data_IF_245093015695
#
_entry.id   IF_245093015695
#
_cell.length_a   1.000
_cell.length_b   1.000
_cell.length_c   1.000
_cell.angle_alpha   90.00
_cell.angle_beta   90.00
_cell.angle_gamma   90.00
#
_symmetry.space_group_name_H-M   'P 1'
#
loop_
_entity.id
_entity.type
_entity.pdbx_description
1 polymer ?
#
# COMPACT_ATOMS: atom_id res chain seq x y z
N UNK A 1 -22.33 -38.50 26.07
CA UNK A 1 -22.52 -37.11 25.73
C UNK A 1 -21.84 -36.41 24.45
N UNK A 2 -22.22 -37.27 23.41
CA UNK A 2 -21.64 -36.75 22.23
C UNK A 2 -21.94 -35.21 21.37
N UNK A 3 -21.80 -33.94 22.27
CA UNK A 3 -21.77 -32.81 21.39
C UNK A 3 -21.79 -32.43 20.05
N UNK A 4 -22.36 -33.15 19.06
CA UNK A 4 -22.41 -32.88 17.88
C UNK A 4 -21.95 -31.73 17.09
N UNK A 5 -21.00 -32.08 16.27
CA UNK A 5 -20.72 -30.61 15.34
C UNK A 5 -21.41 -30.50 14.17
N UNK A 6 -22.38 -29.46 14.71
CA UNK A 6 -23.04 -28.95 13.80
C UNK A 6 -22.51 -28.24 13.11
N UNK A 7 -21.63 -27.58 13.24
CA UNK A 7 -20.40 -26.26 12.41
C UNK A 7 -20.53 -26.62 11.07
N UNK A 8 -21.75 -25.54 10.50
CA UNK A 8 -21.85 -25.07 9.51
C UNK A 8 -21.22 -25.07 8.14
N UNK A 9 -21.99 -26.40 7.78
CA UNK A 9 -21.65 -26.60 6.11
C UNK A 9 -22.30 -25.51 5.20
N UNK A 10 -22.29 -24.52 5.31
CA UNK A 10 -21.89 -22.76 4.60
C UNK A 10 -20.97 -23.47 3.33
N UNK A 11 -21.60 -24.34 2.69
CA UNK A 11 -20.57 -24.51 1.29
C UNK A 11 -19.63 -23.63 0.64
N UNK A 12 -18.72 -23.76 0.98
CA UNK A 12 -17.75 -22.74 0.25
C UNK A 12 -16.91 -23.67 -0.73
N UNK A 13 -16.82 -23.37 -1.94
CA UNK A 13 -16.59 -23.60 -2.92
C UNK A 13 -15.11 -23.79 -3.26
N UNK A 14 -14.46 -23.55 -2.37
CA UNK A 14 -13.25 -23.70 -2.63
C UNK A 14 -12.43 -22.94 -3.07
N UNK A 15 -12.62 -21.98 -4.14
CA UNK A 15 -12.06 -21.60 -5.45
C UNK A 15 -11.64 -19.95 -5.00
N UNK A 16 -11.98 -19.62 -3.76
CA UNK A 16 -12.16 -18.17 -3.06
C UNK A 16 -11.06 -17.53 -3.91
N UNK A 17 -9.58 -18.20 -4.22
CA UNK A 17 -8.84 -16.86 -4.69
C UNK A 17 -8.55 -16.65 -6.44
N UNK A 18 -9.54 -17.80 -6.71
CA UNK A 18 -9.76 -17.63 -8.20
C UNK A 18 -10.70 -16.78 -8.66
N UNK A 19 -11.85 -16.62 -7.28
CA UNK A 19 -12.78 -15.27 -7.61
C UNK A 19 -12.29 -13.84 -7.35
N UNK A 20 -11.45 -13.92 -6.41
CA UNK A 20 -10.54 -12.60 -6.02
C UNK A 20 -9.95 -12.36 -7.67
N UNK A 21 -9.35 -12.90 -7.85
CA UNK A 21 -8.56 -12.72 -9.45
C UNK A 21 -9.12 -12.29 -10.31
N UNK A 22 -9.85 -13.04 -10.72
CA UNK A 22 -11.40 -12.85 -11.64
C UNK A 22 -11.81 -11.30 -11.55
N UNK A 23 -12.70 -11.41 -10.31
CA UNK A 23 -13.03 -10.01 -9.88
C UNK A 23 -12.51 -8.88 -10.16
N UNK A 24 -10.99 -8.64 -10.01
CA UNK A 24 -10.21 -7.39 -10.14
C UNK A 24 -9.48 -7.57 -11.27
N UNK A 25 -10.07 -8.54 -12.23
CA UNK A 25 -9.05 -8.49 -13.83
C UNK A 25 -7.85 -8.96 -13.48
N UNK A 26 -7.23 -9.93 -12.56
CA UNK A 26 -5.49 -10.15 -12.83
C UNK A 26 -5.50 -11.36 -12.91
N UNK A 27 -6.97 -12.63 -13.04
CA UNK A 27 -6.81 -13.53 -13.65
C UNK A 27 -6.28 -13.50 -15.26
N UNK A 28 -5.74 -14.57 -15.89
CA UNK A 28 -5.05 -14.43 -16.88
C UNK A 28 -6.89 -14.68 -17.82
N UNK A 29 -6.35 -14.82 -19.21
CA UNK A 29 -7.79 -14.75 -20.39
C UNK A 29 -7.88 -16.08 -19.90
N UNK A 30 -7.41 -17.49 -19.61
CA UNK A 30 -7.23 -18.86 -19.92
C UNK A 30 -7.81 -19.06 -18.40
N UNK A 31 -7.26 -18.34 -17.34
CA UNK A 31 -7.89 -18.77 -16.22
C UNK A 31 -9.59 -17.94 -15.63
N UNK A 32 -9.45 -17.01 -16.42
CA UNK A 32 -11.08 -16.41 -16.55
C UNK A 32 -11.97 -16.79 -17.59
N UNK A 33 -11.87 -17.83 -18.36
CA UNK A 33 -12.34 -18.59 -19.37
C UNK A 33 -12.59 -20.23 -18.60
N UNK A 34 -11.70 -20.79 -17.16
CA UNK A 34 -12.11 -21.53 -16.65
C UNK A 34 -13.05 -20.99 -15.69
N UNK A 35 -12.72 -19.97 -15.21
CA UNK A 35 -14.05 -19.55 -14.06
C UNK A 35 -15.37 -19.50 -14.25
N UNK A 36 -15.09 -18.58 -15.80
CA UNK A 36 -16.61 -18.28 -16.46
C UNK A 36 -17.26 -19.87 -16.40
N UNK A 37 -16.62 -21.01 -16.53
CA UNK A 37 -17.09 -22.15 -16.99
C UNK A 37 -17.60 -22.70 -15.40
N UNK A 38 -16.54 -22.75 -14.46
CA UNK A 38 -17.09 -22.75 -13.15
C UNK A 38 -18.20 -22.28 -12.89
N UNK A 39 -18.36 -20.95 -12.71
CA UNK A 39 -19.81 -19.95 -12.76
C UNK A 39 -20.60 -20.91 -13.10
N UNK A 40 -20.84 -21.16 -14.87
CA UNK A 40 -22.37 -22.06 -14.98
C UNK A 40 -22.16 -23.10 -14.05
N UNK A 41 -21.46 -24.06 -13.67
CA UNK A 41 -21.68 -24.77 -12.85
C UNK A 41 -21.82 -24.86 -11.62
N UNK A 42 -21.50 -23.73 -10.87
CA UNK A 42 -21.66 -23.31 -9.47
C UNK A 42 -22.44 -22.63 -9.05
N UNK A 43 -23.66 -23.08 -8.20
CA UNK A 43 -24.70 -21.75 -8.03
C UNK A 43 -24.03 -20.71 -6.93
N UNK A 44 -22.94 -21.68 -6.15
CA UNK A 44 -22.28 -20.87 -4.71
C UNK A 44 -21.48 -19.76 -5.03
N UNK A 45 -20.30 -20.34 -6.11
CA UNK A 45 -19.63 -18.95 -6.57
C UNK A 45 -20.98 -17.95 -7.53
N UNK A 46 -21.56 -18.10 -8.11
CA UNK A 46 -22.54 -17.14 -8.68
C UNK A 46 -22.86 -16.10 -7.42
N UNK A 47 -23.63 -16.74 -6.65
CA UNK A 47 -24.04 -15.64 -5.61
C UNK A 47 -23.07 -15.10 -5.11
N UNK A 48 -21.71 -15.58 -4.57
CA UNK A 48 -20.82 -14.51 -4.36
C UNK A 48 -20.64 -13.59 -5.32
N UNK A 49 -20.23 -14.29 -6.68
CA UNK A 49 -19.90 -13.03 -7.32
C UNK A 49 -20.94 -11.90 -7.45
N UNK A 50 -22.59 -12.07 -7.58
CA UNK A 50 -23.29 -11.18 -7.21
C UNK A 50 -23.50 -10.22 -6.03
N UNK A 51 -22.90 -11.21 -5.19
CA UNK A 51 -22.98 -10.43 -3.29
C UNK A 51 -21.75 -9.20 -3.99
N UNK A 52 -20.52 -9.70 -4.18
CA UNK A 52 -19.26 -8.70 -4.25
C UNK A 52 -19.88 -7.80 -5.34
N UNK A 53 -20.48 -7.86 -6.59
CA UNK A 53 -21.31 -6.95 -7.51
C UNK A 53 -22.32 -5.94 -6.96
N UNK A 54 -22.58 -5.87 -5.73
CA UNK A 54 -23.57 -5.30 -4.85
C UNK A 54 -23.17 -4.47 -3.85
N UNK A 55 -21.64 -5.08 -3.33
CA UNK A 55 -20.51 -3.93 -2.47
C UNK A 55 -19.75 -2.91 -3.56
N UNK A 56 -19.66 -3.51 -4.73
CA UNK A 56 -18.70 -2.66 -5.62
C UNK A 56 -19.31 -1.38 -6.12
N UNK A 57 -20.92 -2.09 -6.72
CA UNK A 57 -21.61 -0.81 -6.94
C UNK A 57 -21.94 0.58 -5.67
N UNK A 58 -22.57 -0.17 -4.20
CA UNK A 58 -22.77 0.13 -3.46
C UNK A 58 -21.39 1.36 -3.00
N UNK A 59 -20.16 1.15 -3.22
CA UNK A 59 -18.67 1.99 -3.33
C UNK A 59 -18.51 2.83 -4.25
N UNK A 60 -19.44 2.63 -5.34
CA UNK A 60 -18.91 3.38 -6.90
C UNK A 60 -20.09 4.74 -6.39
N UNK A 61 -21.49 4.50 -5.71
CA UNK A 61 -22.58 5.10 -5.54
C UNK A 61 -22.04 6.10 -4.22
N UNK A 62 -20.56 5.80 -2.93
CA UNK A 62 -20.51 6.26 -2.13
C UNK A 62 -19.49 7.45 -2.55
N UNK A 63 -18.17 6.48 -3.52
CA UNK A 63 -17.32 7.57 -4.16
C UNK A 63 -18.17 8.71 -4.46
N UNK A 64 -19.25 8.60 -5.58
CA UNK A 64 -20.30 9.28 -6.31
C UNK A 64 -20.21 10.41 -5.48
N UNK A 65 -20.88 9.99 -4.20
CA UNK A 65 -21.72 10.98 -3.07
C UNK A 65 -20.30 11.78 -2.51
N UNK A 66 -19.28 11.24 -2.19
CA UNK A 66 -17.90 11.51 -1.55
C UNK A 66 -17.55 12.52 -2.08
N UNK A 67 -16.90 12.70 -3.10
CA UNK A 67 -15.81 13.23 -4.61
C UNK A 67 -17.23 14.16 -5.44
N UNK A 68 -18.35 13.94 -5.11
CA UNK A 68 -19.41 14.74 -6.41
C UNK A 68 -19.36 15.93 -5.16
N UNK A 69 -19.73 15.90 -4.23
CA UNK A 69 -19.47 17.07 -3.49
C UNK A 69 -18.06 18.44 -3.22
N UNK A 70 -17.27 17.41 -3.61
CA UNK A 70 -15.82 18.51 -4.29
C UNK A 70 -16.04 19.08 -5.42
N UNK A 71 -16.41 20.09 -5.30
CA UNK A 71 -16.51 21.33 -6.55
C UNK A 71 -15.19 20.82 -7.01
N UNK A 72 -15.33 20.33 -8.50
CA UNK A 72 -14.23 20.06 -9.36
C UNK A 72 -13.65 21.02 -9.92
N UNK A 73 -12.61 21.34 -8.58
CA UNK A 73 -11.66 22.41 -8.60
C UNK A 73 -11.23 21.66 -10.21
N UNK A 74 -11.08 22.74 -11.25
CA UNK A 74 -10.66 22.87 -12.41
C UNK A 74 -8.86 22.76 -12.24
N UNK A 75 -8.56 21.83 -12.49
CA UNK A 75 -7.62 21.44 -12.30
C UNK A 75 -6.39 21.61 -13.29
N UNK A 76 -7.44 21.40 -14.56
CA UNK A 76 -7.56 22.26 -15.87
C UNK A 76 -6.91 23.61 -15.87
N UNK A 77 -7.35 24.47 -15.09
CA UNK A 77 -7.28 25.97 -15.05
C UNK A 77 -6.06 26.43 -14.21
N UNK A 78 -5.59 25.48 -13.01
CA UNK A 78 -4.05 25.08 -12.58
C UNK A 78 -3.03 24.82 -13.09
N UNK A 79 -3.29 24.00 -13.99
CA UNK A 79 -2.46 23.67 -15.23
C UNK A 79 -2.43 24.09 -16.19
N UNK A 80 -3.25 25.25 -16.53
CA UNK A 80 -3.27 26.09 -17.43
C UNK A 80 -1.77 26.78 -17.84
N UNK A 81 -0.47 26.38 -18.49
CA UNK A 81 0.82 26.69 -18.65
C UNK A 81 0.72 28.03 -18.21
N UNK A 82 0.66 28.43 -16.61
CA UNK A 82 1.51 29.76 -16.40
C UNK A 82 3.11 30.14 -17.21
N UNK A 83 2.79 30.82 -17.99
CA UNK A 83 4.09 31.56 -18.75
C UNK A 83 5.48 30.89 -17.86
N UNK A 84 6.64 30.54 -18.14
CA UNK A 84 7.67 30.19 -17.50
C UNK A 84 8.27 31.73 -17.18
N UNK A 85 7.93 32.30 -15.76
CA UNK A 85 8.40 33.24 -15.11
C UNK A 85 9.43 32.31 -14.41
N UNK A 86 11.16 32.05 -14.89
CA UNK A 86 11.74 31.65 -14.93
C UNK A 86 12.29 32.49 -13.42
N UNK A 87 12.27 31.74 -12.10
CA UNK A 87 12.59 32.65 -10.95
C UNK A 87 13.12 31.41 -10.39
N UNK A 88 14.53 31.07 -10.72
CA UNK A 88 15.41 30.03 -10.20
C UNK A 88 16.07 30.59 -8.96
N UNK A 89 15.32 30.78 -8.03
CA UNK A 89 15.56 31.53 -6.57
C UNK A 89 15.34 29.42 -5.66
N UNK A 90 16.25 29.09 -4.85
CA UNK A 90 16.50 27.74 -4.36
C UNK A 90 15.59 28.78 -2.89
N UNK A 91 14.08 28.58 -3.25
CA UNK A 91 13.70 28.50 -1.78
C UNK A 91 13.66 27.66 -0.92
N UNK A 92 14.07 27.44 -0.15
CA UNK A 92 13.68 26.11 0.67
C UNK A 92 12.44 26.10 1.35
N UNK A 93 11.33 25.20 0.87
CA UNK A 93 10.60 25.17 1.10
C UNK A 93 10.41 24.44 2.30
N UNK A 94 10.38 25.23 3.46
CA UNK A 94 10.06 25.07 4.91
C UNK A 94 9.37 23.42 5.13
N UNK A 95 9.38 22.46 5.68
CA UNK A 95 8.83 20.95 5.71
C UNK A 95 7.57 21.34 6.07
N UNK A 96 7.15 22.23 6.83
CA UNK A 96 5.87 23.10 7.48
C UNK A 96 4.76 23.33 6.44
N UNK A 97 5.41 23.91 5.22
CA UNK A 97 4.82 24.27 4.27
C UNK A 97 4.18 23.08 2.99
N UNK A 98 5.13 22.11 3.19
CA UNK A 98 4.93 20.73 2.73
C UNK A 98 3.43 19.79 3.59
N UNK A 99 3.79 19.52 4.59
CA UNK A 99 2.99 19.56 5.75
C UNK A 99 1.52 20.50 5.48
N UNK A 100 1.81 21.21 5.49
CA UNK A 100 0.40 22.18 5.19
C UNK A 100 -0.36 22.20 4.02
N UNK A 101 0.16 21.82 2.65
CA UNK A 101 -0.50 21.21 1.44
C UNK A 101 -0.97 20.19 1.91
N UNK A 102 -0.28 19.00 2.26
CA UNK A 102 -0.45 17.55 2.33
C UNK A 102 -2.04 17.87 3.38
N UNK A 103 -2.17 18.71 4.45
CA UNK A 103 -3.60 18.38 5.32
C UNK A 103 -4.38 19.18 4.81
N UNK A 104 -4.22 20.04 3.63
CA UNK A 104 -4.97 21.15 2.87
C UNK A 104 -5.29 20.05 1.88
N UNK A 105 -4.68 19.14 1.11
CA UNK A 105 -5.33 18.41 0.60
C UNK A 105 -5.99 17.07 1.16
N UNK A 106 -5.26 16.40 2.54
CA UNK A 106 -6.37 15.73 3.27
C UNK A 106 -7.83 15.54 3.33
N UNK A 107 -8.47 14.64 3.05
CA UNK A 107 -10.11 14.61 2.95
C UNK A 107 -10.09 14.93 4.17
N UNK A 108 -11.66 15.11 4.11
CA UNK A 108 -12.06 15.85 5.36
C UNK A 108 -12.43 14.49 6.83
N UNK A 109 -12.53 13.54 6.40
CA UNK A 109 -12.49 12.62 7.59
C UNK A 109 -11.40 11.80 7.95
N UNK A 110 -9.87 12.52 7.41
CA UNK A 110 -8.67 12.30 8.00
C UNK A 110 -8.62 13.49 8.89
N UNK A 111 -9.28 14.65 9.16
CA UNK A 111 -9.05 15.48 10.00
C UNK A 111 -10.09 15.07 11.03
N UNK A 112 -11.15 14.60 10.44
CA UNK A 112 -11.80 14.05 11.67
C UNK A 112 -11.20 12.95 13.08
N UNK A 113 -10.53 12.18 12.47
CA UNK A 113 -9.87 11.22 12.67
C UNK A 113 -8.61 11.79 13.67
N UNK A 114 -8.11 12.79 12.89
CA UNK A 114 -6.70 13.31 13.55
C UNK A 114 -7.08 14.00 15.33
N UNK A 115 -9.25 14.57 15.44
CA UNK A 115 -9.12 14.41 16.50
C UNK A 115 -8.97 13.77 17.40
N UNK A 116 -9.93 12.37 17.00
CA UNK A 116 -10.15 11.70 17.50
C UNK A 116 -9.01 11.18 17.64
N UNK A 117 -7.85 10.41 17.28
CA UNK A 117 -6.37 10.24 17.71
C UNK A 117 -5.99 10.98 18.73
N UNK A 118 -6.13 12.62 18.50
CA UNK A 118 -5.60 13.57 19.66
C UNK A 118 -6.15 13.53 20.57
N UNK A 119 -7.73 13.42 20.75
CA UNK A 119 -8.83 13.30 22.21
C UNK A 119 -8.12 11.74 22.53
N UNK A 120 -7.60 10.28 21.80
CA UNK A 120 -7.52 9.17 22.43
C UNK A 120 -6.43 9.71 23.05
N UNK A 121 -5.06 9.87 22.37
CA UNK A 121 -4.09 10.18 23.08
C UNK A 121 -3.56 11.13 24.61
N UNK A 122 -4.41 12.12 24.61
CA UNK A 122 -4.93 12.74 25.52
C UNK A 122 -5.51 12.09 26.74
N UNK A 123 -6.24 11.50 26.48
CA UNK A 123 -7.06 10.42 27.49
C UNK A 123 -6.56 9.65 27.80
N UNK A 124 -5.70 8.69 27.24
CA UNK A 124 -4.40 8.27 27.70
C UNK A 124 -3.10 8.67 28.24
N UNK A 125 -3.02 9.61 28.05
CA UNK A 125 -2.17 10.80 28.77
C UNK A 125 -2.54 11.11 29.93
N UNK A 126 -3.99 11.51 30.74
CA UNK A 126 -4.41 11.86 31.53
C UNK A 126 -4.79 10.38 32.71
N UNK A 127 -4.80 8.95 31.83
CA UNK A 127 -5.07 8.09 32.14
C UNK A 127 -3.81 6.96 32.95
N UNK A 128 -2.50 7.28 32.28
CA UNK A 128 -1.27 7.22 32.56
C UNK A 128 -0.98 8.32 33.74
N UNK A 129 -1.03 9.44 33.84
CA UNK A 129 -1.04 10.06 35.29
C UNK A 129 -1.78 9.80 36.60
N UNK A 130 -3.19 9.86 36.29
CA UNK A 130 -4.05 8.93 36.92
C UNK A 130 -3.66 7.85 37.79
N UNK A 131 -2.96 6.55 37.01
CA UNK A 131 -2.53 5.98 37.40
C UNK A 131 -0.85 5.75 38.24
N UNK A 132 -0.58 6.90 37.82
CA UNK A 132 0.83 6.94 38.36
C UNK A 132 1.11 7.94 39.42
N UNK A 133 -0.32 9.11 39.83
CA UNK A 133 -0.68 9.34 40.91
C UNK A 133 -2.03 9.32 41.86
N UNK A 134 -1.95 7.71 42.16
CA UNK A 134 -2.72 7.13 42.49
C UNK A 134 -2.36 7.46 44.04
N UNK A 135 -3.91 7.46 45.18
CA UNK A 135 -3.74 8.28 46.30
C UNK A 135 -3.01 7.35 47.16
N UNK A 136 -1.31 7.68 47.91
CA UNK A 136 -0.98 7.51 48.61
C UNK A 136 -1.32 7.09 49.92
N UNK A 137 -1.54 5.74 49.71
CA UNK A 137 -2.18 5.19 50.94
C UNK A 137 -1.09 5.18 51.96
N UNK A 138 -1.20 6.35 52.70
CA UNK A 138 -0.23 6.54 53.76
C UNK A 138 -0.75 5.39 54.87
N UNK A 139 -0.05 4.04 54.15
CA UNK A 139 0.06 2.80 55.55
C UNK A 139 1.62 3.91 56.62
N UNK A 140 0.77 3.92 57.51
CA UNK A 140 1.84 3.80 58.47
C UNK A 140 2.01 2.53 59.06
N UNK A 141 3.39 2.20 58.10
CA UNK A 141 3.90 1.29 58.13
C UNK A 141 4.85 1.58 59.04
N UNK A 142 5.83 0.92 60.22
CA UNK A 142 6.15 0.92 61.01
C UNK A 142 8.03 1.19 60.40
N UNK A 143 8.71 2.27 61.22
CA UNK A 143 9.51 2.75 60.54
C UNK A 143 10.85 1.66 60.28
N UNK A 144 10.81 1.32 59.10
CA UNK A 144 12.10 0.21 58.83
C UNK A 144 13.43 1.03 58.21
N UNK A 145 13.95 2.00 58.70
CA UNK A 145 14.94 2.43 58.11
C UNK A 145 15.97 1.86 56.79
N UNK A 146 15.36 1.88 55.79
CA UNK A 146 16.17 1.26 54.88
C UNK A 146 16.52 2.57 54.25
N UNK A 147 17.74 2.90 54.02
CA UNK A 147 18.53 4.26 53.38
C UNK A 147 17.80 4.30 52.25
N UNK A 148 16.36 4.96 51.76
CA UNK A 148 16.24 5.65 50.60
C UNK A 148 18.14 6.68 50.17
N UNK A 149 18.86 5.79 49.33
CA UNK A 149 19.25 6.58 48.64
C UNK A 149 18.87 7.44 47.50
N UNK A 150 18.67 8.68 48.18
CA UNK A 150 18.24 10.09 47.34
C UNK A 150 19.21 10.03 46.26
N UNK A 151 18.46 10.15 44.90
CA UNK A 151 18.62 10.76 43.70
C UNK A 151 19.89 10.37 42.75
N UNK A 152 20.15 9.65 41.97
CA UNK A 152 21.26 9.45 40.95
C UNK A 152 21.02 10.65 40.32
N UNK A 153 23.04 11.14 40.97
CA UNK A 153 23.04 12.66 40.68
C UNK A 153 23.33 13.03 38.63
N UNK A 154 23.06 13.98 38.18
CA UNK A 154 23.03 14.15 37.04
C UNK A 154 24.75 13.57 36.34
N UNK A 155 25.50 13.60 36.85
CA UNK A 155 26.70 12.72 36.67
C UNK A 155 27.06 11.39 36.67
N UNK A 156 25.90 10.54 37.33
CA UNK A 156 25.98 9.36 37.95
C UNK A 156 25.02 8.83 36.36
N UNK A 157 23.74 9.55 36.01
CA UNK A 157 22.78 9.38 34.71
C UNK A 157 23.67 9.43 33.80
N UNK A 158 24.38 10.29 33.33
CA UNK A 158 25.51 10.53 32.91
C UNK A 158 26.32 9.32 32.39
N UNK A 159 27.01 9.09 33.60
CA UNK A 159 28.29 7.83 33.35
C UNK A 159 27.58 7.00 32.98
N UNK A 160 26.13 6.29 33.59
CA UNK A 160 25.48 5.17 33.06
C UNK A 160 24.57 5.47 31.26
N UNK A 161 24.57 6.18 30.96
CA UNK A 161 24.14 6.47 29.50
C UNK A 161 25.44 6.33 28.52
N UNK A 162 26.86 7.36 29.05
CA UNK A 162 28.15 6.93 27.92
C UNK A 162 28.19 5.27 28.22
N UNK A 163 28.15 4.68 29.44
CA UNK A 163 28.74 3.23 29.80
C UNK A 163 27.58 2.40 28.52
N UNK A 164 26.68 2.66 28.40
CA UNK A 164 25.66 1.92 27.63
C UNK A 164 25.83 2.31 26.24
N UNK A 165 25.65 3.35 26.13
CA UNK A 165 26.27 3.89 24.54
C UNK A 165 27.92 3.15 24.01
N UNK A 166 28.48 3.60 24.59
CA UNK A 166 29.83 2.74 24.25
C UNK A 166 29.92 1.03 24.12
N UNK A 167 28.68 -0.10 24.96
CA UNK A 167 28.78 -1.05 25.08
C UNK A 167 27.70 -1.42 23.80
N UNK A 168 26.93 -0.56 23.46
CA UNK A 168 26.18 -0.86 22.41
C UNK A 168 26.67 -0.66 20.83
N UNK A 169 27.66 0.66 20.53
CA UNK A 169 28.91 0.71 19.77
C UNK A 169 29.67 -0.71 19.34
N UNK A 170 30.11 -1.22 20.63
CA UNK A 170 31.39 -2.14 20.91
C UNK A 170 30.20 -3.53 19.45
N UNK A 171 29.12 -3.91 20.26
CA UNK A 171 28.20 -4.50 19.78
C UNK A 171 27.84 -4.61 18.53
N UNK A 172 27.79 -3.28 18.43
CA UNK A 172 27.24 -3.79 16.43
C UNK A 172 28.98 -3.46 15.65
N UNK A 173 29.78 -3.00 16.10
CA UNK A 173 30.82 -3.14 15.08
C UNK A 173 31.74 -4.95 15.51
N UNK A 174 31.05 -5.42 16.33
CA UNK A 174 31.38 -6.71 16.57
C UNK A 174 30.38 -7.50 15.47
N UNK A 175 28.96 -7.07 15.83
CA UNK A 175 27.60 -7.49 14.66
C UNK A 175 28.11 -7.12 12.81
N UNK A 176 29.10 -6.29 12.84
CA UNK A 176 29.88 -5.71 11.32
C UNK A 176 31.12 -6.79 10.73
N UNK A 177 31.45 -6.64 11.97
CA UNK A 177 32.65 -7.57 11.88
C UNK A 177 31.96 -9.65 11.29
N UNK A 178 31.49 -10.16 12.16
CA UNK A 178 30.65 -11.01 11.45
C UNK A 178 30.04 -11.01 10.06
N UNK A 179 29.35 -10.05 10.19
CA UNK A 179 29.08 -10.12 8.64
C UNK A 179 29.70 -9.92 7.32
N UNK A 180 30.62 -9.16 7.70
CA UNK A 180 31.90 -8.97 6.52
C UNK A 180 32.85 -10.56 6.46
N UNK A 181 32.56 -11.60 7.99
CA UNK A 181 33.12 -12.29 7.34
C UNK A 181 32.84 -13.87 6.55
N UNK A 182 31.28 -13.54 6.60
CA UNK A 182 30.54 -14.63 6.38
C UNK A 182 29.93 -14.64 4.86
N UNK A 183 30.35 -13.20 4.61
CA UNK A 183 29.81 -12.88 2.44
C UNK A 183 30.90 -12.52 1.46
N UNK A 184 32.48 -13.65 1.60
CA UNK A 184 32.44 -13.81 0.63
C UNK A 184 32.98 -14.94 0.01
N UNK A 185 31.27 -15.80 -0.40
CA UNK A 185 31.14 -16.30 -1.32
C UNK A 185 32.05 -16.21 -2.19
N UNK A 186 33.34 -16.76 -2.07
CA UNK A 186 34.41 -16.91 -3.83
C UNK A 186 33.68 -17.62 -5.18
N UNK A 187 32.10 -16.47 -5.37
CA UNK A 187 31.68 -17.09 -6.93
C UNK A 187 31.71 -16.03 -7.57
N UNK A 188 32.70 -15.69 -8.46
CA UNK A 188 32.89 -15.38 -9.33
C UNK A 188 32.87 -16.48 -10.17
N UNK A 189 31.84 -16.87 -10.26
CA UNK A 189 31.34 -17.77 -11.64
C UNK A 189 31.47 -16.53 -12.82
N UNK A 190 32.24 -17.09 -14.09
CA UNK A 190 31.98 -16.68 -15.20
C UNK A 190 30.97 -16.57 -15.71
N UNK A 191 30.03 -15.62 -15.70
CA UNK A 191 29.01 -15.55 -16.79
C UNK A 191 29.43 -14.99 -18.39
N UNK A 192 30.40 -15.20 -18.87
CA UNK A 192 30.82 -14.84 -19.55
C UNK A 192 30.68 -16.35 -20.99
N UNK A 193 29.93 -16.45 -22.36
CA UNK A 193 29.32 -17.29 -23.17
C UNK A 193 28.22 -18.22 -22.62
N UNK A 194 27.30 -17.16 -23.18
CA UNK A 194 26.09 -18.10 -23.78
C UNK A 194 25.13 -16.65 -23.96
N UNK A 195 24.72 -16.60 -25.41
CA UNK A 195 24.68 -17.13 -26.70
C UNK A 195 23.48 -16.39 -26.97
N UNK A 196 24.66 -16.12 -28.41
CA UNK A 196 23.14 -15.62 -29.94
C UNK A 196 21.31 -16.06 -29.76
N UNK A 197 21.29 -15.27 -29.48
CA UNK A 197 20.10 -14.98 -30.20
C UNK A 197 19.99 -15.56 -31.53
N UNK A 198 18.90 -16.00 -32.08
CA UNK A 198 18.88 -16.41 -33.88
C UNK A 198 17.51 -15.07 -33.88
N UNK A 199 17.79 -14.73 -34.69
CA UNK A 199 17.19 -13.57 -35.24
C UNK A 199 16.64 -14.34 -36.68
N UNK A 200 15.15 -14.32 -36.45
CA UNK A 200 13.67 -14.57 -36.57
C UNK A 200 13.84 -14.33 -38.58
N UNK A 201 13.78 -15.29 -39.07
CA UNK A 201 14.00 -14.77 -40.80
C UNK A 201 12.36 -14.05 -40.98
N UNK A 202 13.12 -12.87 -42.14
CA UNK A 202 11.39 -12.43 -43.07
C UNK A 202 10.73 -13.73 -43.65
N UNK A 203 9.43 -13.67 -43.39
CA UNK A 203 8.45 -14.46 -43.94
C UNK A 203 8.08 -13.75 -45.77
N UNK A 204 8.83 -14.41 -46.79
CA UNK A 204 8.46 -14.12 -48.20
C UNK A 204 6.88 -14.93 -48.89
N UNK A 205 6.13 -14.34 -47.90
CA UNK A 205 4.67 -14.91 -48.76
C UNK A 205 3.77 -13.34 -48.71
N UNK A 206 4.09 -12.89 -49.55
CA UNK A 206 2.64 -12.24 -49.96
C UNK A 206 2.02 -12.72 -51.43
N UNK A 207 1.13 -13.11 -51.23
CA UNK A 207 -0.02 -13.82 -52.17
C UNK A 207 -0.89 -12.85 -52.13
N UNK A 208 -0.86 -11.92 -52.72
CA UNK A 208 -1.76 -11.24 -53.34
C UNK A 208 -3.41 -11.76 -53.59
N UNK A 209 -4.42 -10.97 -52.91
CA UNK A 209 -5.56 -11.09 -53.41
C UNK A 209 -6.00 -9.64 -53.64
N UNK A 210 -6.20 -9.54 -54.89
CA UNK A 210 -7.36 -8.50 -55.45
C UNK A 210 -8.93 -8.87 -55.71
N UNK A 211 -9.44 -8.12 -54.80
CA UNK A 211 -11.32 -8.05 -55.07
C UNK A 211 -11.69 -6.89 -54.35
N UNK A 212 -12.08 -6.42 -55.67
CA UNK A 212 -12.99 -5.10 -55.49
C UNK A 212 -13.84 -4.12 -54.38
N UNK A 213 -14.30 -3.02 -54.59
CA UNK A 213 -14.81 -2.57 -53.18
C UNK A 213 -15.88 -2.51 -53.39
N UNK A 214 -16.83 -3.26 -52.39
CA UNK A 214 -18.43 -2.95 -51.80
C UNK A 214 -18.88 -1.71 -51.04
N UNK A 215 -19.30 -0.98 -51.26
CA UNK A 215 -19.85 0.48 -51.01
C UNK A 215 -21.15 -0.33 -49.95
N UNK A 216 -20.82 0.05 -48.93
CA UNK A 216 -22.00 0.05 -47.72
C UNK A 216 -22.14 0.51 -47.13
N UNK A 217 -22.74 1.89 -46.93
CA UNK A 217 -23.39 2.89 -45.74
C UNK A 217 -23.32 2.11 -44.39
N UNK A 218 -22.88 2.74 -43.41
CA UNK A 218 -23.48 2.55 -41.75
C UNK A 218 -22.11 2.89 -40.84
N UNK A 219 -22.45 4.19 -41.19
CA UNK A 219 -22.13 5.09 -39.98
C UNK A 219 -22.93 4.95 -38.56
N UNK A 220 -22.22 4.98 -37.73
CA UNK A 220 -22.92 4.80 -35.60
C UNK A 220 -22.76 3.23 -35.62
N UNK A 221 -21.33 2.80 -35.06
CA UNK A 221 -21.25 2.34 -33.85
C UNK A 221 -19.90 1.85 -33.44
N UNK A 222 -18.73 2.83 -33.55
CA UNK A 222 -17.60 2.75 -33.32
C UNK A 222 -16.64 3.26 -32.07
N UNK A 223 -17.72 3.63 -31.11
CA UNK A 223 -17.22 4.66 -30.23
C UNK A 223 -17.00 3.70 -28.94
N UNK A 224 -16.86 2.54 -28.96
CA UNK A 224 -16.21 1.84 -27.68
C UNK A 224 -15.16 0.62 -28.21
N UNK A 225 -13.84 0.98 -28.45
CA UNK A 225 -12.89 -0.12 -28.84
C UNK A 225 -11.63 1.14 -28.24
N UNK A 226 -11.32 2.00 -27.23
CA UNK A 226 -10.26 2.49 -26.65
C UNK A 226 -9.50 1.68 -24.89
N UNK A 227 -9.04 0.24 -25.21
CA UNK A 227 -8.57 -0.12 -24.59
C UNK A 227 -7.08 -0.83 -25.02
N UNK A 228 -6.66 0.98 -25.25
CA UNK A 228 -5.14 1.06 -25.06
C UNK A 228 -4.31 2.54 -23.62
N UNK A 229 -5.20 2.18 -22.93
CA UNK A 229 -4.67 2.32 -21.74
C UNK A 229 -2.99 2.06 -21.11
N UNK A 230 -2.01 2.81 -21.24
CA UNK A 230 -0.71 2.40 -20.84
C UNK A 230 -0.60 1.68 -19.60
N UNK A 231 -0.15 0.67 -19.58
CA UNK A 231 0.36 -0.19 -18.55
C UNK A 231 1.46 0.85 -17.59
N UNK A 232 0.83 0.24 -16.24
CA UNK A 232 1.65 1.47 -15.30
C UNK A 232 3.67 0.94 -14.92
N UNK A 233 3.12 -0.13 -15.40
CA UNK A 233 4.53 -0.76 -15.92
C UNK A 233 5.54 0.09 -16.89
N UNK A 234 4.76 0.56 -17.70
CA UNK A 234 5.30 0.93 -18.92
C UNK A 234 6.18 2.29 -18.59
N UNK A 235 5.50 2.89 -17.57
CA UNK A 235 5.76 4.55 -16.71
C UNK A 235 6.91 4.08 -15.73
N UNK A 236 6.74 3.01 -15.06
CA UNK A 236 7.85 2.96 -14.11
C UNK A 236 9.55 2.43 -14.53
N UNK A 237 9.69 2.74 -15.50
CA UNK A 237 10.69 1.57 -16.41
C UNK A 237 11.86 2.57 -17.24
N UNK A 238 11.13 3.99 -16.95
CA UNK A 238 11.79 4.90 -17.99
C UNK A 238 12.89 5.88 -17.70
N UNK A 239 13.32 5.56 -16.07
CA UNK A 239 14.39 6.62 -15.49
C UNK A 239 15.38 5.63 -14.95
N UNK A 240 16.58 5.89 -15.91
CA UNK A 240 18.04 5.14 -15.35
C UNK A 240 19.39 5.13 -16.25
#
# INVERSE_FOLDING_TARGET
MNEKQEATAHGVCGRGEELVAYLYGEATKEEAGLYRKHLEACAVCREEVAAFGGVRAGLAVWRAEALGTVPSLNIEEALAPAAPAFSNAPRKRSARAALREFFSLSPLWLRAGAFAALLAFCALLALTIARAGGPEKVIVKERVEVPVQSGYTDEQVDAIVAQKVAETRARLAAETKEREGVQRPEQVVDVAARGKTPQPAPNPNGARRTRAPRRSTSDEDTLLAGDNLPRLSDLLSGSY
#
